data_IF_816561825660
#
_entry.id   IF_816561825660
#
_cell.length_a   1.000
_cell.length_b   1.000
_cell.length_c   1.000
_cell.angle_alpha   90.00
_cell.angle_beta   90.00
_cell.angle_gamma   90.00
#
_symmetry.space_group_name_H-M   'P 1'
#
loop_
_entity.id
_entity.type
_entity.pdbx_description
1 polymer ?
#
# COMPACT_ATOMS: atom_id res chain seq x y z
N UNK A 1 24.06 6.88 6.27
CA UNK A 1 23.26 8.12 6.46
C UNK A 1 21.87 8.01 7.09
N UNK A 2 21.26 9.55 7.94
CA UNK A 2 20.32 9.79 8.46
C UNK A 2 19.22 10.05 7.67
N UNK A 3 17.55 10.13 8.04
CA UNK A 3 17.06 11.07 7.89
C UNK A 3 17.36 12.53 8.24
N UNK A 4 17.86 12.90 9.45
CA UNK A 4 18.43 14.55 9.86
C UNK A 4 19.32 14.68 8.46
N UNK A 5 20.32 14.12 8.33
CA UNK A 5 21.20 14.76 7.55
C UNK A 5 20.14 14.81 5.69
N UNK A 6 19.78 14.15 5.43
CA UNK A 6 19.14 13.86 4.17
C UNK A 6 17.97 15.33 4.45
N UNK A 7 16.75 15.14 5.39
CA UNK A 7 16.01 16.23 5.29
C UNK A 7 16.74 17.83 5.19
N UNK A 8 17.53 18.37 5.87
CA UNK A 8 18.34 18.83 6.06
C UNK A 8 18.79 19.45 4.56
N UNK A 9 19.09 18.93 3.13
CA UNK A 9 19.60 19.17 2.18
C UNK A 9 18.39 19.84 1.38
N UNK A 10 17.02 19.45 2.15
CA UNK A 10 15.58 19.79 1.31
C UNK A 10 15.54 21.43 0.93
N UNK A 11 15.56 22.08 1.57
CA UNK A 11 15.55 23.43 1.72
C UNK A 11 16.26 24.38 0.38
N UNK A 12 17.30 23.62 0.37
CA UNK A 12 18.50 24.41 -0.44
C UNK A 12 17.67 23.49 -2.19
N UNK A 13 17.67 22.14 -1.63
CA UNK A 13 16.82 21.32 -3.14
C UNK A 13 15.77 22.13 -3.74
N UNK A 14 14.93 22.92 -3.20
CA UNK A 14 14.07 23.26 -3.13
C UNK A 14 14.02 24.97 -4.05
N UNK A 15 15.08 25.36 -3.35
CA UNK A 15 15.45 26.60 -4.70
C UNK A 15 15.79 26.31 -5.94
N UNK A 16 16.72 25.34 -6.11
CA UNK A 16 17.56 25.05 -7.03
C UNK A 16 16.22 24.02 -8.33
N UNK A 17 15.72 23.16 -7.22
CA UNK A 17 14.49 22.63 -8.31
C UNK A 17 13.12 23.03 -7.80
N UNK A 18 12.24 24.19 -8.31
CA UNK A 18 11.53 24.46 -7.77
C UNK A 18 10.22 24.24 -8.00
N UNK A 19 10.31 22.75 -8.98
CA UNK A 19 9.22 22.13 -9.00
C UNK A 19 8.94 21.20 -7.92
N UNK A 20 10.27 20.98 -6.76
CA UNK A 20 9.63 20.67 -5.63
C UNK A 20 8.84 21.38 -4.53
N UNK A 21 8.45 22.23 -5.31
CA UNK A 21 7.41 22.95 -4.00
C UNK A 21 6.22 23.38 -4.65
N UNK A 22 5.71 22.36 -6.08
CA UNK A 22 4.64 22.05 -6.37
C UNK A 22 3.72 21.24 -5.78
N UNK A 23 5.02 19.89 -5.50
CA UNK A 23 4.33 18.75 -4.59
C UNK A 23 4.29 19.05 -2.75
N UNK A 24 3.17 17.82 -2.02
CA UNK A 24 3.68 18.01 -0.71
C UNK A 24 4.65 17.68 -0.06
N UNK A 25 4.70 18.57 0.82
CA UNK A 25 5.66 19.08 1.32
C UNK A 25 6.15 17.77 2.07
N UNK A 26 5.20 16.82 3.35
CA UNK A 26 5.24 15.63 3.51
C UNK A 26 5.96 14.19 2.68
N UNK A 27 5.22 14.29 1.69
CA UNK A 27 5.54 13.04 0.85
C UNK A 27 6.61 13.52 0.08
N UNK A 28 7.41 14.50 -0.04
CA UNK A 28 9.09 14.35 0.15
C UNK A 28 9.93 14.38 1.38
N UNK A 29 9.67 14.54 2.13
CA UNK A 29 10.00 14.10 3.51
C UNK A 29 9.72 12.31 4.15
N UNK A 30 8.88 12.13 3.78
CA UNK A 30 8.27 10.68 3.20
C UNK A 30 9.46 9.77 2.26
N UNK A 31 9.91 10.12 1.00
CA UNK A 31 10.60 9.55 0.39
C UNK A 31 12.22 9.85 1.21
N UNK A 32 12.22 10.72 1.73
CA UNK A 32 13.70 10.56 2.45
C UNK A 32 14.14 10.03 3.09
N UNK A 33 12.67 9.65 4.43
CA UNK A 33 12.37 8.96 5.22
C UNK A 33 13.05 7.15 5.01
N UNK A 34 12.09 6.78 3.86
CA UNK A 34 11.81 6.01 2.93
C UNK A 34 13.70 5.20 2.74
N UNK A 35 14.66 6.20 2.20
CA UNK A 35 15.87 6.39 1.86
C UNK A 35 16.47 6.04 3.26
N UNK A 36 16.41 6.92 4.09
CA UNK A 36 17.24 6.48 5.38
C UNK A 36 16.82 4.95 6.00
N UNK A 37 15.47 4.61 5.96
CA UNK A 37 15.18 2.79 6.21
C UNK A 37 15.87 1.86 5.40
N UNK A 38 15.65 2.14 4.16
CA UNK A 38 16.35 1.18 3.26
C UNK A 38 17.69 1.16 3.36
N UNK A 39 19.08 2.20 3.66
CA UNK A 39 20.37 2.01 3.93
C UNK A 39 20.17 1.31 5.70
N UNK A 40 19.33 1.90 6.56
CA UNK A 40 19.64 1.42 7.92
C UNK A 40 19.40 0.09 8.23
N UNK A 41 18.56 -0.31 6.88
CA UNK A 41 18.45 -1.99 7.17
C UNK A 41 19.62 -2.94 6.22
N UNK A 42 20.15 -2.28 5.23
CA UNK A 42 21.13 -2.67 4.51
C UNK A 42 22.52 -2.63 5.08
N UNK A 43 22.38 -2.11 5.68
CA UNK A 43 23.26 -1.97 6.92
C UNK A 43 23.33 -3.03 7.81
N UNK A 44 22.04 -2.99 8.23
CA UNK A 44 21.43 -4.47 9.18
C UNK A 44 22.07 -5.67 8.43
N UNK A 45 22.34 -5.56 7.09
CA UNK A 45 22.24 -6.49 6.60
C UNK A 45 21.17 -7.63 6.13
N UNK A 46 19.70 -6.92 6.69
CA UNK A 46 18.08 -7.07 6.29
C UNK A 46 18.03 -7.20 4.73
N UNK A 47 18.40 -6.02 4.15
CA UNK A 47 18.05 -6.26 2.58
C UNK A 47 19.64 -6.12 1.63
N UNK A 48 19.40 -6.20 0.43
CA UNK A 48 20.46 -5.43 -0.10
C UNK A 48 20.34 -4.14 -0.33
N UNK A 49 21.31 -3.48 -1.50
CA UNK A 49 21.84 -2.28 -1.28
C UNK A 49 20.48 -1.50 -1.73
N UNK A 50 19.90 -0.29 -1.97
CA UNK A 50 18.91 0.60 -2.16
C UNK A 50 19.41 1.07 -3.99
N UNK A 51 18.02 0.98 -4.35
CA UNK A 51 17.93 1.39 -5.74
C UNK A 51 17.03 2.59 -6.39
N UNK A 52 17.31 3.69 -6.98
CA UNK A 52 16.93 4.59 -7.44
C UNK A 52 15.38 4.04 -8.05
N UNK A 53 14.14 4.26 -7.50
CA UNK A 53 12.59 4.34 -8.07
C UNK A 53 12.45 4.28 -9.87
N UNK A 54 12.53 3.85 -10.58
CA UNK A 54 12.14 3.95 -11.90
C UNK A 54 10.86 4.59 -11.77
N UNK A 55 10.58 5.57 -12.97
CA UNK A 55 8.79 5.63 -13.48
C UNK A 55 8.27 4.82 -13.68
N UNK A 56 8.79 3.97 -14.47
CA UNK A 56 8.17 2.46 -15.23
C UNK A 56 8.26 1.16 -14.02
N UNK A 57 7.90 1.60 -12.96
CA UNK A 57 8.04 1.12 -11.68
C UNK A 57 6.39 0.59 -11.59
N UNK A 58 5.92 -0.66 -11.41
CA UNK A 58 4.39 -0.90 -11.75
C UNK A 58 3.87 -0.71 -10.50
N UNK A 59 4.30 -0.21 -9.51
CA UNK A 59 3.90 0.46 -8.02
C UNK A 59 4.13 1.47 -7.87
N UNK A 60 3.82 2.83 -7.71
CA UNK A 60 3.50 4.31 -7.84
C UNK A 60 3.04 4.24 -6.20
N UNK A 61 3.56 4.91 -5.44
CA UNK A 61 2.57 5.37 -3.92
C UNK A 61 3.33 6.95 -3.60
N UNK A 62 2.40 7.73 -3.05
CA UNK A 62 3.20 8.79 -1.80
C UNK A 62 2.24 8.29 -0.44
N UNK A 63 3.10 8.83 -0.21
CA UNK A 63 2.14 8.53 2.30
C UNK A 63 2.47 10.28 2.34
N UNK A 64 1.29 10.83 2.45
CA UNK A 64 1.34 12.12 3.30
C UNK A 64 0.66 12.43 5.19
N UNK A 65 0.86 12.71 5.47
CA UNK A 65 0.49 13.00 6.79
C UNK A 65 -0.38 14.02 7.20
N UNK A 66 -1.26 13.46 8.23
CA UNK A 66 -2.26 14.52 8.78
C UNK A 66 -1.51 15.74 9.70
N UNK A 67 -1.33 17.11 8.76
CA UNK A 67 -1.38 18.16 9.73
C UNK A 67 -2.13 19.22 9.30
N UNK A 68 -2.69 20.03 10.52
CA UNK A 68 -3.48 21.02 10.44
C UNK A 68 -5.26 20.54 9.33
N UNK A 69 -5.30 19.64 9.82
CA UNK A 69 -6.62 19.17 8.69
C UNK A 69 -6.48 19.65 7.76
N UNK A 70 -4.89 18.58 6.69
CA UNK A 70 -4.96 18.85 5.50
C UNK A 70 -5.16 17.78 4.84
N UNK A 71 -6.09 16.73 5.27
CA UNK A 71 -6.62 15.48 5.16
C UNK A 71 -7.82 15.25 5.52
N UNK A 72 -8.96 15.03 4.87
CA UNK A 72 -10.27 14.92 5.81
C UNK A 72 -10.99 14.20 4.69
N UNK A 73 -11.74 13.09 5.47
CA UNK A 73 -12.85 12.66 4.11
C UNK A 73 -14.55 13.50 4.28
N UNK A 74 -14.78 14.27 3.14
CA UNK A 74 -15.87 14.63 3.15
C UNK A 74 -17.02 14.29 2.10
N UNK A 75 -17.92 13.12 2.65
CA UNK A 75 -18.94 12.21 2.12
C UNK A 75 -17.84 11.49 1.14
N UNK A 76 -18.37 11.54 0.08
CA UNK A 76 -17.72 10.87 -1.33
C UNK A 76 -16.28 10.97 -1.81
N UNK A 77 -15.72 12.20 -1.11
CA UNK A 77 -14.64 12.99 -1.45
C UNK A 77 -13.59 13.17 -0.15
N UNK A 78 -11.98 12.73 -0.63
CA UNK A 78 -11.16 13.00 0.33
C UNK A 78 -9.69 13.93 -0.02
N UNK A 79 -10.12 14.83 0.93
CA UNK A 79 -9.18 16.23 0.92
C UNK A 79 -7.28 15.35 0.84
N UNK A 80 -6.61 16.07 0.17
CA UNK A 80 -5.78 15.40 -0.07
C UNK A 80 -4.43 16.65 0.24
N UNK A 81 -3.17 16.99 0.50
CA UNK A 81 -2.84 18.30 0.48
C UNK A 81 -2.23 18.55 -1.23
N UNK A 82 -2.11 19.72 -1.74
CA UNK A 82 -2.06 20.02 -2.86
C UNK A 82 -2.92 19.57 -4.50
N UNK A 83 -3.56 18.34 -3.91
CA UNK A 83 -4.67 17.74 -4.42
C UNK A 83 -6.07 18.29 -4.43
N UNK A 84 -6.21 18.57 -3.65
CA UNK A 84 -7.77 19.59 -2.92
C UNK A 84 -8.59 17.97 -2.85
N UNK A 85 -9.78 18.25 -2.95
CA UNK A 85 -10.86 17.44 -3.11
C UNK A 85 -10.72 16.38 -3.92
N UNK A 86 -10.85 14.80 -3.89
CA UNK A 86 -10.72 14.25 -4.63
C UNK A 86 -11.99 12.86 -4.72
N UNK A 87 -12.37 12.82 -5.59
CA UNK A 87 -13.28 11.54 -5.56
C UNK A 87 -13.02 10.34 -5.19
N UNK A 88 -13.64 9.39 -4.39
CA UNK A 88 -13.25 8.03 -4.08
C UNK A 88 -14.52 7.26 -3.53
N UNK A 89 -14.00 6.13 -3.67
CA UNK A 89 -15.20 4.91 -3.26
C UNK A 89 -14.90 4.34 -1.58
N UNK A 90 -15.52 4.76 -0.82
CA UNK A 90 -15.85 4.15 0.43
C UNK A 90 -15.73 2.66 0.60
N UNK A 91 -14.80 2.24 1.41
CA UNK A 91 -14.57 0.75 1.97
C UNK A 91 -15.31 0.33 3.10
N UNK A 92 -15.33 1.14 3.54
CA UNK A 92 -15.79 1.70 5.28
C UNK A 92 -15.84 3.37 5.26
N UNK A 93 -16.55 3.73 6.34
CA UNK A 93 -16.90 4.68 7.34
C UNK A 93 -15.66 4.96 7.95
N UNK A 94 -15.08 6.20 8.41
CA UNK A 94 -13.67 6.29 8.69
C UNK A 94 -14.10 7.20 10.51
N UNK A 95 -13.46 5.94 10.89
CA UNK A 95 -14.13 6.29 12.37
C UNK A 95 -12.73 6.64 13.32
N UNK A 96 -12.66 7.82 14.62
CA UNK A 96 -11.27 8.24 14.81
C UNK A 96 -10.51 9.39 13.71
N UNK A 97 -9.40 9.21 14.28
CA UNK A 97 -8.37 10.57 13.65
C UNK A 97 -7.60 10.15 13.03
N UNK A 98 -7.78 10.92 11.47
CA UNK A 98 -6.76 9.65 10.40
C UNK A 98 -5.41 11.06 10.77
N UNK A 99 -4.44 9.39 10.74
CA UNK A 99 -2.94 10.19 11.06
C UNK A 99 -2.34 10.24 10.02
N UNK A 100 -2.50 9.29 8.68
CA UNK A 100 -2.04 9.30 7.43
C UNK A 100 -2.38 8.85 6.42
N UNK A 101 -2.73 9.29 4.87
CA UNK A 101 -2.87 8.57 3.73
C UNK A 101 -1.63 8.24 3.37
N UNK A 102 -1.94 7.31 2.36
CA UNK A 102 -1.39 6.75 1.32
C UNK A 102 -1.36 6.64 -0.06
N UNK A 103 -1.56 6.98 -0.83
CA UNK A 103 -1.63 6.88 -2.36
C UNK A 103 -1.22 6.16 -2.84
N UNK A 104 -1.80 5.38 -3.53
CA UNK A 104 -1.09 3.69 -3.93
C UNK A 104 -1.70 3.40 -6.05
N UNK A 105 -1.25 3.77 -6.55
CA UNK A 105 -1.21 3.35 -8.21
C UNK A 105 -0.96 1.59 -8.36
N UNK A 106 -1.86 0.78 -8.44
CA UNK A 106 -1.13 -0.60 -9.21
C UNK A 106 -1.14 -0.85 -10.32
N UNK A 107 -0.40 -2.11 -10.72
CA UNK A 107 -0.03 -2.32 -11.74
C UNK A 107 -1.12 -2.51 -13.10
N UNK A 108 -2.39 -2.22 -12.60
CA UNK A 108 -3.73 -2.40 -13.50
C UNK A 108 -3.72 -0.90 -13.96
N UNK A 109 -3.41 0.21 -13.02
CA UNK A 109 -3.41 1.42 -13.12
C UNK A 109 -4.55 2.05 -12.50
N UNK A 110 -5.08 1.26 -11.63
CA UNK A 110 -6.19 1.61 -10.81
C UNK A 110 -5.90 2.62 -9.23
N UNK A 111 -6.19 3.68 -9.15
CA UNK A 111 -6.10 3.98 -7.54
C UNK A 111 -6.61 3.79 -6.47
N UNK A 112 -5.69 3.55 -5.58
CA UNK A 112 -6.56 3.27 -4.03
C UNK A 112 -5.57 3.88 -2.98
N UNK A 113 -6.55 4.37 -1.87
CA UNK A 113 -6.25 5.51 -0.94
C UNK A 113 -6.56 4.43 0.29
N UNK A 114 -5.23 4.20 1.26
CA UNK A 114 -5.02 3.87 2.36
C UNK A 114 -5.03 4.51 3.75
N UNK A 115 -6.23 5.02 4.32
CA UNK A 115 -5.84 5.74 5.67
C UNK A 115 -5.58 4.51 6.94
N UNK A 116 -4.47 5.44 7.63
CA UNK A 116 -3.69 4.94 8.81
C UNK A 116 -5.04 5.47 9.82
N UNK A 117 -5.67 5.39 10.36
CA UNK A 117 -6.76 5.96 11.69
C UNK A 117 -6.53 5.62 13.02
N UNK A 118 -6.42 6.52 14.20
CA UNK A 118 -6.17 6.32 15.42
C UNK A 118 -7.81 6.04 15.91
N UNK A 119 -8.15 5.21 16.89
CA UNK A 119 -9.68 4.93 17.05
C UNK A 119 -9.36 4.67 18.02
N UNK A 120 -10.21 4.66 19.64
CA UNK A 120 -10.47 3.79 20.59
C UNK A 120 -10.89 2.05 20.05
N UNK A 121 -10.66 1.47 20.92
CA UNK A 121 -10.99 -0.27 20.96
C UNK A 121 -11.64 0.06 21.79
N UNK A 122 -13.05 -0.48 21.91
CA UNK A 122 -13.84 -1.05 22.99
C UNK A 122 -13.51 -2.66 23.18
N UNK A 123 -12.73 -3.10 24.66
CA UNK A 123 -12.58 -4.09 24.71
C UNK A 123 -13.78 -4.73 25.31
N UNK A 124 -14.19 -5.87 24.77
CA UNK A 124 -14.94 -6.51 25.60
C UNK A 124 -14.99 -7.35 26.30
N UNK A 125 -15.44 -7.75 27.62
CA UNK A 125 -15.40 -8.24 28.65
C UNK A 125 -15.14 -9.67 28.26
N UNK A 126 -14.25 -10.05 28.98
CA UNK A 126 -13.26 -11.30 29.12
C UNK A 126 -14.20 -12.39 29.36
N UNK A 127 -14.29 -13.65 28.32
CA UNK A 127 -16.17 -15.03 28.46
C UNK A 127 -14.75 -15.80 29.78
N UNK A 128 -14.03 -15.73 29.91
CA UNK A 128 -13.12 -16.39 30.55
C UNK A 128 -13.08 -18.05 29.96
N UNK A 129 -13.12 -18.57 28.49
CA UNK A 129 -13.42 -19.33 27.77
C UNK A 129 -12.40 -19.52 26.89
N UNK A 130 -11.95 -20.49 27.05
CA UNK A 130 -10.75 -20.97 26.74
C UNK A 130 -10.96 -21.78 25.05
N UNK A 131 -10.62 -21.49 23.70
CA UNK A 131 -10.80 -22.36 22.53
C UNK A 131 -9.61 -22.09 21.63
N UNK A 132 -9.10 -23.82 21.18
CA UNK A 132 -7.97 -24.01 20.72
C UNK A 132 -8.47 -23.90 19.22
N UNK A 133 -7.06 -23.65 18.50
CA UNK A 133 -7.67 -23.04 17.08
C UNK A 133 -6.59 -24.24 16.29
N UNK A 134 -7.25 -25.22 15.68
CA UNK A 134 -5.98 -25.72 14.95
C UNK A 134 -6.50 -24.84 13.38
N UNK A 135 -5.40 -24.82 12.51
CA UNK A 135 -5.37 -24.65 11.39
C UNK A 135 -4.90 -25.31 10.38
N UNK A 136 -5.80 -25.76 9.06
CA UNK A 136 -5.17 -27.51 8.35
C UNK A 136 -5.43 -26.59 6.53
N UNK A 137 -4.61 -27.60 5.98
CA UNK A 137 -4.99 -27.28 4.87
C UNK A 137 -6.54 -27.59 4.01
N UNK A 138 -6.92 -28.75 4.74
CA UNK A 138 -8.16 -29.70 4.68
C UNK A 138 -9.67 -28.48 5.12
N UNK A 139 -9.37 -28.14 6.22
CA UNK A 139 -10.45 -27.36 6.77
C UNK A 139 -9.33 -26.18 7.15
N UNK A 140 -10.11 -24.91 7.38
CA UNK A 140 -9.15 -23.49 7.32
C UNK A 140 -9.15 -23.57 8.81
N UNK A 141 -10.02 -23.74 9.65
CA UNK A 141 -9.94 -23.90 11.26
C UNK A 141 -11.11 -24.70 11.76
N UNK A 142 -10.15 -25.69 12.79
CA UNK A 142 -11.36 -26.73 13.42
C UNK A 142 -10.82 -25.99 15.33
N UNK A 143 -11.84 -25.89 15.60
CA UNK A 143 -12.03 -25.75 17.10
C UNK A 143 -11.62 -26.94 18.30
N UNK A 144 -11.70 -26.72 19.05
CA UNK A 144 -11.33 -27.33 20.56
C UNK A 144 -12.73 -27.96 20.46
N UNK A 145 -13.61 -27.63 20.46
CA UNK A 145 -14.99 -27.86 20.44
C UNK A 145 -15.52 -29.03 19.23
N UNK A 146 -14.56 -29.18 18.26
CA UNK A 146 -15.13 -30.27 17.29
C UNK A 146 -15.78 -28.98 16.12
N UNK A 147 -16.21 -28.10 16.15
CA UNK A 147 -16.62 -27.30 15.00
C UNK A 147 -15.47 -27.36 13.63
N UNK A 148 -15.23 -27.19 12.70
CA UNK A 148 -15.24 -27.17 11.42
C UNK A 148 -15.46 -25.89 10.82
N UNK A 149 -14.11 -25.17 10.51
CA UNK A 149 -14.79 -24.26 9.51
C UNK A 149 -13.98 -24.26 7.88
N UNK A 150 -14.74 -24.52 6.93
CA UNK A 150 -14.32 -25.18 5.48
C UNK A 150 -13.52 -24.05 5.52
N UNK A 151 -12.20 -24.58 3.93
CA UNK A 151 -11.51 -23.77 3.44
C UNK A 151 -12.11 -23.42 2.05
N UNK A 152 -12.03 -21.87 2.03
CA UNK A 152 -12.61 -21.59 0.99
C UNK A 152 -11.32 -21.57 -0.66
N UNK A 153 -11.30 -22.08 -1.00
CA UNK A 153 -10.58 -22.88 -2.21
C UNK A 153 -10.76 -21.64 -3.27
N UNK A 154 -10.99 -20.65 -2.68
CA UNK A 154 -11.14 -19.71 -4.24
C UNK A 154 -9.36 -19.36 -4.78
N UNK A 155 -8.51 -19.11 -4.07
CA UNK A 155 -7.49 -19.48 -4.60
C UNK A 155 -6.89 -20.20 -5.70
N UNK A 156 -7.16 -21.46 -5.56
CA UNK A 156 -6.84 -22.42 -6.80
C UNK A 156 -7.80 -22.35 -7.93
N UNK A 157 -8.82 -21.56 -8.28
CA UNK A 157 -9.57 -20.67 -9.70
C UNK A 157 -8.96 -19.91 -10.27
N UNK A 158 -8.28 -18.85 -9.08
CA UNK A 158 -7.85 -17.89 -9.30
C UNK A 158 -6.09 -18.40 -10.22
N UNK A 159 -5.23 -18.87 -9.28
CA UNK A 159 -4.17 -20.00 -9.86
C UNK A 159 -3.91 -20.21 -11.05
N UNK A 160 -5.02 -21.13 -11.43
CA UNK A 160 -5.26 -21.29 -12.93
C UNK A 160 -5.25 -20.25 -14.12
N UNK A 161 -6.37 -19.15 -13.83
CA UNK A 161 -6.41 -18.34 -14.51
C UNK A 161 -4.94 -17.50 -14.36
N UNK A 162 -4.18 -17.05 -13.72
CA UNK A 162 -3.46 -16.50 -13.27
C UNK A 162 -2.40 -16.79 -14.24
N UNK A 163 -2.09 -18.68 -14.05
CA UNK A 163 -0.71 -19.58 -14.44
C UNK A 163 -1.49 -19.29 -16.20
N UNK A 164 -2.25 -18.89 -16.86
CA UNK A 164 -2.88 -18.81 -18.43
C UNK A 164 -2.27 -17.45 -18.52
N UNK A 165 -2.47 -16.98 -18.01
CA UNK A 165 -2.64 -14.97 -18.29
C UNK A 165 -1.00 -14.65 -18.12
N UNK A 166 -0.24 -15.69 -17.08
CA UNK A 166 1.49 -15.35 -16.89
C UNK A 166 2.14 -15.82 -18.32
N UNK A 167 1.96 -17.57 -18.86
CA UNK A 167 1.90 -17.96 -19.75
C UNK A 167 2.05 -17.61 -21.07
N UNK A 168 0.90 -16.70 -20.97
CA UNK A 168 0.63 -15.47 -22.52
C UNK A 168 1.41 -14.25 -22.49
N UNK A 169 1.77 -13.92 -21.12
CA UNK A 169 2.52 -12.49 -21.26
C UNK A 169 4.16 -12.96 -21.33
N UNK A 170 4.79 -13.98 -20.90
CA UNK A 170 6.13 -14.40 -21.34
C UNK A 170 6.22 -14.33 -22.85
N UNK A 171 5.67 -15.06 -23.32
CA UNK A 171 5.84 -15.34 -24.93
C UNK A 171 5.45 -13.86 -25.85
N UNK A 172 4.92 -12.92 -24.95
CA UNK A 172 4.69 -11.53 -25.48
C UNK A 172 6.11 -10.88 -25.48
N UNK A 173 6.51 -10.14 -26.47
CA UNK A 173 7.73 -9.26 -26.81
C UNK A 173 7.74 -8.24 -25.80
N UNK A 174 8.57 -7.99 -24.56
CA UNK A 174 8.18 -6.42 -23.87
C UNK A 174 8.39 -5.03 -24.22
N UNK A 175 7.31 -4.65 -23.94
CA UNK A 175 6.88 -3.45 -24.14
C UNK A 175 6.46 -3.46 -25.18
N UNK A 176 6.02 -4.21 -26.00
CA UNK A 176 4.90 -4.02 -27.01
C UNK A 176 3.76 -3.51 -26.28
N UNK A 177 2.55 -3.44 -27.67
CA UNK A 177 1.24 -3.00 -26.95
C UNK A 177 0.62 -3.86 -26.24
N UNK A 178 0.66 -5.23 -27.20
CA UNK A 178 0.05 -6.47 -26.88
C UNK A 178 0.70 -7.35 -25.60
N UNK A 179 2.00 -6.98 -24.86
CA UNK A 179 2.27 -7.36 -23.68
C UNK A 179 2.22 -6.30 -22.58
N UNK A 180 1.83 -4.84 -22.65
CA UNK A 180 1.03 -4.10 -21.58
C UNK A 180 -0.58 -4.79 -21.80
N UNK A 181 -1.10 -4.72 -22.07
CA UNK A 181 -2.40 -5.34 -22.26
C UNK A 181 -2.70 -6.74 -21.92
N UNK A 182 -1.77 -7.45 -21.55
CA UNK A 182 -1.88 -8.78 -21.03
C UNK A 182 -1.22 -8.06 -19.53
N UNK A 183 -0.51 -8.00 -19.33
CA UNK A 183 0.23 -7.49 -17.84
C UNK A 183 -0.84 -6.34 -16.85
N UNK A 184 -1.80 -6.48 -17.62
CA UNK A 184 -2.80 -5.64 -17.00
C UNK A 184 -3.70 -6.60 -16.54
N UNK A 185 -4.07 -7.59 -17.70
CA UNK A 185 -4.63 -8.39 -17.37
C UNK A 185 -4.55 -9.51 -16.15
N UNK A 186 -3.16 -9.75 -16.22
CA UNK A 186 -2.55 -10.59 -14.99
C UNK A 186 -2.55 -9.78 -13.60
N UNK A 187 -2.31 -8.44 -13.87
CA UNK A 187 -2.68 -7.18 -12.54
C UNK A 187 -4.25 -7.03 -12.12
N UNK A 188 -4.86 -7.80 -12.95
CA UNK A 188 -6.57 -7.70 -12.44
C UNK A 188 -7.15 -9.41 -11.62
N UNK A 189 -6.62 -10.24 -12.19
CA UNK A 189 -6.15 -11.29 -11.68
C UNK A 189 -5.64 -11.64 -10.03
N UNK A 190 -4.64 -10.79 -10.08
CA UNK A 190 -3.63 -10.86 -8.81
C UNK A 190 -3.61 -8.97 -8.28
#
# INVERSE_FOLDING_TARGET
MTYGTCSAKLPAMKKELVWLKEVDSIAIQSSVRNLADAYTRFFKKQNSAPRFKSKKNNVQSYTTKQTNENIAVVGNKIKLPKLGLVRFAKSREVEGRIVNATVRRNPSGRYFVSLLVETEVQELPKTHSYTGIDVGLKDFAILSDGTHYENPKFFRSLEDKLAKAQRVLSRRMKGSSRWNKQRVKVARIH
#
